data_IF_287129473762
#
_entry.id   IF_287129473762
#
_cell.length_a   1.000
_cell.length_b   1.000
_cell.length_c   1.000
_cell.angle_alpha   90.00
_cell.angle_beta   90.00
_cell.angle_gamma   90.00
#
_symmetry.space_group_name_H-M   'P 1'
#
loop_
_entity.id
_entity.type
_entity.pdbx_description
1 polymer ?
#
# COMPACT_ATOMS: atom_id res chain seq x y z
N UNK A 1 -3.17 -20.32 -3.15
CA UNK A 1 -2.90 -19.88 -2.24
C UNK A 1 -2.54 -17.98 -2.42
N UNK A 2 -3.16 -17.10 -2.77
CA UNK A 2 -2.92 -15.85 -2.79
C UNK A 2 -3.07 -15.06 -1.71
N UNK A 3 -1.55 -14.78 -0.76
CA UNK A 3 -1.70 -13.58 0.45
C UNK A 3 -2.38 -12.32 -0.19
N UNK A 4 -2.17 -12.06 -1.29
CA UNK A 4 -2.95 -10.40 -1.77
C UNK A 4 -4.50 -10.35 -1.68
N UNK A 5 -4.86 -11.68 -1.73
CA UNK A 5 -6.52 -11.90 -2.02
C UNK A 5 -7.09 -11.56 -0.39
N UNK A 6 -6.55 -12.06 0.69
CA UNK A 6 -6.32 -11.93 2.42
C UNK A 6 -7.30 -10.63 2.75
N UNK A 7 -8.34 -10.68 2.99
CA UNK A 7 -8.83 -9.20 3.91
C UNK A 7 -8.50 -8.79 5.18
N UNK A 8 -8.26 -7.34 4.98
CA UNK A 8 -7.10 -6.99 6.45
C UNK A 8 -8.49 -7.02 7.57
N UNK A 9 -8.70 -7.75 8.50
CA UNK A 9 -10.27 -7.46 9.52
C UNK A 9 -9.20 -6.31 10.58
N UNK A 10 -8.37 -5.87 10.28
CA UNK A 10 -7.47 -5.26 11.40
C UNK A 10 -6.81 -5.68 12.12
N UNK A 11 -5.85 -5.16 12.85
CA UNK A 11 -4.79 -5.36 14.32
C UNK A 11 -3.84 -6.96 13.50
N UNK A 12 -3.62 -6.61 12.52
CA UNK A 12 -2.85 -7.54 12.06
C UNK A 12 -3.67 -9.01 11.50
N UNK A 13 -4.92 -8.85 11.96
CA UNK A 13 -5.57 -10.17 12.03
C UNK A 13 -6.16 -10.12 10.19
N UNK A 14 -6.13 -11.52 9.39
CA UNK A 14 -6.64 -11.73 8.28
C UNK A 14 -7.78 -12.91 7.62
N UNK A 15 -8.94 -12.44 6.77
CA UNK A 15 -9.99 -12.98 6.66
C UNK A 15 -9.31 -13.77 5.58
N UNK A 16 -10.07 -15.22 5.32
CA UNK A 16 -10.18 -15.66 3.63
C UNK A 16 -10.86 -14.97 3.22
N UNK A 17 -10.92 -14.89 1.96
CA UNK A 17 -11.60 -14.68 1.13
C UNK A 17 -12.05 -15.49 -0.23
N UNK A 18 -12.94 -15.56 -1.16
CA UNK A 18 -13.06 -15.98 -2.58
C UNK A 18 -11.98 -15.78 -3.01
N UNK A 19 -11.38 -14.90 -3.21
CA UNK A 19 -9.89 -14.56 -3.67
C UNK A 19 -8.47 -15.14 -3.25
N UNK A 20 -8.38 -15.49 -2.10
CA UNK A 20 -7.32 -16.12 -1.05
C UNK A 20 -7.04 -17.63 -1.51
N UNK A 21 -8.28 -18.28 -1.43
CA UNK A 21 -8.46 -19.69 -1.19
C UNK A 21 -8.16 -20.08 -0.09
N UNK A 22 -8.83 -20.98 0.36
CA UNK A 22 -9.15 -22.18 1.35
C UNK A 22 -8.15 -22.36 2.67
N UNK A 23 -8.20 -22.16 3.72
CA UNK A 23 -7.14 -22.42 4.58
C UNK A 23 -6.96 -23.42 4.69
N UNK A 24 -4.98 -23.80 4.52
CA UNK A 24 -4.90 -25.52 4.39
C UNK A 24 -3.41 -24.95 6.00
N UNK A 25 -3.76 -25.57 6.70
CA UNK A 25 -2.79 -25.96 8.07
C UNK A 25 -1.79 -27.07 7.74
N UNK A 26 -0.58 -26.29 7.73
CA UNK A 26 0.38 -27.25 8.00
C UNK A 26 1.28 -27.59 9.45
N UNK A 27 1.85 -28.60 9.76
CA UNK A 27 3.00 -28.16 10.88
C UNK A 27 4.21 -27.35 10.61
N UNK A 28 4.64 -26.52 11.08
CA UNK A 28 6.14 -26.00 11.56
C UNK A 28 6.98 -26.59 10.72
N UNK A 29 7.86 -26.10 9.59
CA UNK A 29 8.84 -27.01 8.64
C UNK A 29 8.88 -28.14 8.23
N UNK A 30 7.04 -28.07 7.33
CA UNK A 30 6.74 -29.26 6.85
C UNK A 30 5.94 -28.85 5.72
N UNK A 31 6.16 -29.21 4.45
CA UNK A 31 5.28 -28.91 3.47
C UNK A 31 5.22 -27.38 2.58
N UNK A 32 7.23 -26.91 3.06
CA UNK A 32 7.25 -25.54 2.75
C UNK A 32 6.84 -24.45 3.73
N UNK A 33 6.00 -24.88 4.61
CA UNK A 33 5.84 -23.93 5.92
C UNK A 33 7.19 -23.67 6.67
N UNK A 34 7.66 -22.59 7.13
CA UNK A 34 8.74 -21.91 7.72
C UNK A 34 9.01 -22.56 8.73
N UNK A 35 10.11 -22.40 9.60
CA UNK A 35 10.29 -22.82 10.72
C UNK A 35 9.88 -21.42 11.79
N UNK A 36 9.68 -22.10 13.42
CA UNK A 36 9.56 -21.03 14.02
C UNK A 36 10.65 -21.04 15.17
N UNK A 37 10.97 -19.32 14.74
CA UNK A 37 12.36 -19.00 15.45
C UNK A 37 11.88 -18.38 16.97
N UNK A 38 12.14 -19.43 18.01
CA UNK A 38 11.75 -18.70 19.60
C UNK A 38 12.64 -17.54 20.03
N UNK A 39 11.69 -16.81 20.47
CA UNK A 39 12.41 -15.27 20.89
C UNK A 39 12.75 -14.26 19.79
N UNK A 40 12.77 -14.40 18.68
CA UNK A 40 12.16 -13.89 17.22
C UNK A 40 10.92 -13.44 17.22
N UNK A 41 11.19 -11.49 17.11
CA UNK A 41 10.02 -10.56 16.74
C UNK A 41 9.87 -10.69 15.05
N UNK A 42 9.15 -10.71 14.36
CA UNK A 42 9.00 -10.49 12.91
C UNK A 42 8.60 -8.90 13.09
N UNK A 43 9.50 -7.99 12.60
CA UNK A 43 10.12 -6.87 12.41
C UNK A 43 8.95 -6.28 11.29
N UNK A 44 8.23 -5.01 11.34
CA UNK A 44 7.27 -4.46 10.36
C UNK A 44 8.56 -4.11 8.86
N UNK A 45 7.91 -4.86 7.52
CA UNK A 45 8.48 -4.62 6.48
C UNK A 45 8.85 -3.43 5.63
N UNK A 46 8.04 -2.54 6.25
CA UNK A 46 7.63 -1.24 5.71
C UNK A 46 9.34 -0.28 5.97
N UNK A 47 10.17 0.15 5.56
CA UNK A 47 11.25 1.85 5.34
C UNK A 47 10.12 2.54 6.18
N UNK A 48 10.50 3.29 6.69
CA UNK A 48 9.79 4.46 7.30
C UNK A 48 10.60 5.37 6.42
N UNK A 49 11.90 5.62 6.44
CA UNK A 49 12.22 6.65 5.02
C UNK A 49 12.22 6.80 3.59
N UNK A 50 11.34 5.56 3.40
CA UNK A 50 11.33 5.69 1.51
C UNK A 50 9.74 5.88 1.52
N UNK A 51 9.07 5.64 2.83
CA UNK A 51 7.45 5.69 2.94
C UNK A 51 7.43 7.42 3.06
N UNK A 52 8.27 8.19 3.99
CA UNK A 52 8.37 9.22 4.13
C UNK A 52 9.08 10.20 2.59
N UNK A 53 9.68 9.94 1.75
CA UNK A 53 9.63 9.79 0.97
C UNK A 53 8.60 10.03 -0.52
N UNK A 54 7.84 8.38 -0.56
CA UNK A 54 6.85 8.43 -0.99
C UNK A 54 5.81 9.57 -0.74
N UNK A 55 5.33 9.57 0.19
CA UNK A 55 4.46 10.32 0.70
C UNK A 55 4.97 12.09 0.11
N UNK A 56 6.43 12.37 0.29
CA UNK A 56 6.54 13.82 -0.22
C UNK A 56 6.35 13.90 -1.98
N UNK A 57 6.43 12.85 -2.47
CA UNK A 57 6.88 12.82 -4.23
C UNK A 57 5.30 12.92 -4.28
N UNK A 58 4.06 12.14 -3.63
CA UNK A 58 2.86 12.30 -3.99
C UNK A 58 2.34 13.95 -3.97
N UNK A 59 2.83 13.96 -2.77
CA UNK A 59 2.24 15.61 -2.09
C UNK A 59 3.10 16.82 -3.51
N UNK A 60 4.29 16.56 -3.68
CA UNK A 60 4.55 17.87 -4.49
C UNK A 60 3.68 17.11 -6.08
N UNK A 61 3.89 16.16 -6.70
CA UNK A 61 2.86 15.50 -7.64
C UNK A 61 1.26 16.29 -7.40
N UNK A 62 0.51 16.79 -6.13
CA UNK A 62 -0.41 17.12 -5.81
C UNK A 62 -0.95 18.36 -6.10
N UNK A 63 0.55 19.47 -5.25
CA UNK A 63 0.93 21.20 -5.80
C UNK A 63 1.22 20.56 -7.43
N UNK A 64 2.04 20.02 -7.86
CA UNK A 64 2.11 20.78 -9.48
C UNK A 64 1.16 20.63 -10.17
N UNK A 65 0.25 19.37 -10.05
CA UNK A 65 -1.14 18.99 -10.86
C UNK A 65 -2.27 20.63 -10.30
N UNK A 66 -2.00 20.68 -9.18
CA UNK A 66 -3.64 21.85 -8.86
C UNK A 66 -2.69 23.49 -9.30
N UNK A 67 -1.38 23.57 -9.74
CA UNK A 67 -0.75 24.73 -9.94
C UNK A 67 -0.80 24.62 -11.42
N UNK A 68 -1.04 23.39 -12.47
CA UNK A 68 -0.98 23.37 -14.05
C UNK A 68 -2.65 23.37 -13.96
N UNK A 69 -3.18 23.54 -12.85
CA UNK A 69 -4.86 23.70 -13.41
C UNK A 69 -4.79 25.06 -12.91
N UNK A 70 -4.76 25.70 -12.33
CA UNK A 70 -5.19 27.06 -12.19
C UNK A 70 -4.58 27.61 -13.17
N UNK A 71 -2.93 27.23 -13.39
CA UNK A 71 -2.42 28.31 -14.80
C UNK A 71 -3.32 28.19 -16.08
N UNK A 72 -4.00 27.00 -15.99
CA UNK A 72 -5.02 26.85 -17.12
C UNK A 72 -5.98 27.52 -17.08
N UNK A 73 -6.92 27.37 -15.96
CA UNK A 73 -7.81 28.09 -15.70
C UNK A 73 -7.95 29.91 -15.74
N UNK A 74 -6.52 30.20 -15.14
CA UNK A 74 -5.75 31.48 -15.44
C UNK A 74 -5.98 31.92 -16.47
N UNK A 75 -5.85 31.23 -17.93
CA UNK A 75 -5.31 31.76 -18.87
C UNK A 75 -6.47 31.39 -20.01
N UNK A 76 -7.58 30.45 -19.89
CA UNK A 76 -8.45 30.15 -19.94
C UNK A 76 -9.53 31.60 -19.63
N UNK A 77 -9.79 31.92 -18.93
CA UNK A 77 -10.27 33.20 -18.14
C UNK A 77 -9.63 34.18 -19.22
N UNK A 78 -8.44 34.62 -19.20
CA UNK A 78 -7.94 35.62 -19.99
C UNK A 78 -8.52 35.55 -21.78
N UNK A 79 -8.43 34.36 -22.22
CA UNK A 79 -9.13 34.28 -23.67
C UNK A 79 -10.41 34.92 -23.59
N UNK A 80 -11.40 34.29 -22.68
CA UNK A 80 -12.78 34.31 -22.75
C UNK A 80 -12.93 36.05 -22.35
N UNK A 81 -11.80 37.00 -21.54
CA UNK A 81 -12.30 38.15 -21.39
C UNK A 81 -11.73 39.29 -22.83
N UNK A 82 -11.34 38.58 -23.94
CA UNK A 82 -11.06 39.10 -25.09
C UNK A 82 -12.23 38.98 -26.07
#
# INVERSE_FOLDING_TARGET
INPGGLQSAGENLFQETASSGVATPNEAGTNGAGVINQGYVETSNVNVAEELVSMIVTQRAYELNSRAISTSDQMLARLTQL
#
